data_IF_863511492112
#
_entry.id   IF_863511492112
#
_cell.length_a   1.000
_cell.length_b   1.000
_cell.length_c   1.000
_cell.angle_alpha   90.00
_cell.angle_beta   90.00
_cell.angle_gamma   90.00
#
_symmetry.space_group_name_H-M   'P 1'
#
loop_
_entity.id
_entity.type
_entity.pdbx_description
1 polymer ?
#
# COMPACT_ATOMS: atom_id res chain seq x y z
N UNK A 1 -84.87 25.57 -35.29
CA UNK A 1 -84.22 26.29 -36.32
C UNK A 1 -82.80 26.29 -36.40
N UNK A 2 -81.86 26.09 -37.19
CA UNK A 2 -80.69 26.25 -37.69
C UNK A 2 -79.46 25.86 -36.58
N UNK A 3 -79.06 24.68 -36.88
CA UNK A 3 -77.55 24.05 -36.23
C UNK A 3 -76.29 24.83 -37.04
N UNK A 4 -75.61 24.47 -36.43
CA UNK A 4 -74.30 25.39 -36.52
C UNK A 4 -72.91 23.77 -36.07
N UNK A 5 -72.68 23.26 -37.51
CA UNK A 5 -71.91 22.10 -36.82
C UNK A 5 -70.25 22.40 -36.86
N UNK A 6 -69.93 22.70 -35.91
CA UNK A 6 -68.11 22.86 -35.98
C UNK A 6 -67.35 21.65 -36.11
N UNK A 7 -66.49 21.47 -37.01
CA UNK A 7 -65.87 20.41 -37.15
C UNK A 7 -64.30 20.82 -36.62
N UNK A 8 -64.26 20.03 -35.73
CA UNK A 8 -63.02 20.04 -35.09
C UNK A 8 -61.57 19.22 -35.60
N UNK A 9 -61.12 20.42 -36.14
CA UNK A 9 -59.28 19.59 -36.53
C UNK A 9 -58.74 19.58 -35.95
N UNK A 10 -58.28 17.79 -35.69
CA UNK A 10 -57.63 17.62 -34.94
C UNK A 10 -55.78 17.07 -35.51
N UNK A 11 -54.81 18.09 -35.67
CA UNK A 11 -53.55 18.51 -35.67
C UNK A 11 -53.06 17.10 -35.05
N UNK A 12 -52.24 15.96 -35.67
CA UNK A 12 -51.44 15.00 -35.20
C UNK A 12 -50.33 15.65 -35.70
N UNK A 13 -49.24 16.12 -34.40
CA UNK A 13 -48.15 16.40 -34.26
C UNK A 13 -47.10 14.77 -34.01
N UNK A 14 -46.61 14.19 -35.25
CA UNK A 14 -45.64 13.41 -34.90
C UNK A 14 -44.37 14.02 -34.56
N UNK A 15 -44.04 13.49 -33.23
CA UNK A 15 -43.11 13.73 -32.57
C UNK A 15 -41.86 12.48 -33.27
N UNK A 16 -41.08 12.96 -34.07
CA UNK A 16 -40.12 11.94 -34.49
C UNK A 16 -39.20 11.99 -32.96
N UNK A 17 -38.82 10.91 -32.61
CA UNK A 17 -37.96 10.47 -31.25
C UNK A 17 -36.73 10.02 -32.33
N UNK A 18 -35.68 11.49 -31.98
CA UNK A 18 -34.15 10.65 -32.53
C UNK A 18 -33.64 10.46 -31.36
N UNK A 19 -34.03 8.71 -31.73
CA UNK A 19 -32.75 8.30 -31.04
C UNK A 19 -31.26 8.49 -31.13
N UNK A 20 -30.69 9.19 -30.74
CA UNK A 20 -29.18 9.40 -30.27
C UNK A 20 -28.66 7.96 -30.27
N UNK A 21 -28.46 7.22 -30.60
CA UNK A 21 -27.51 5.96 -30.43
C UNK A 21 -26.33 6.73 -29.78
N UNK A 22 -25.46 6.59 -28.85
CA UNK A 22 -24.29 6.89 -28.45
C UNK A 22 -23.73 5.71 -28.62
N UNK A 23 -22.80 4.89 -29.76
CA UNK A 23 -21.73 4.29 -29.92
C UNK A 23 -20.76 4.36 -29.22
N UNK A 24 -20.70 4.29 -27.86
CA UNK A 24 -19.42 4.31 -27.11
C UNK A 24 -18.46 3.51 -27.51
N UNK A 25 -16.97 3.80 -28.13
CA UNK A 25 -16.52 2.98 -28.93
C UNK A 25 -15.55 1.62 -27.62
N UNK A 26 -16.34 0.41 -27.53
CA UNK A 26 -15.65 -0.47 -26.68
C UNK A 26 -13.58 -0.14 -25.92
N UNK A 27 -14.05 0.52 -24.97
CA UNK A 27 -12.36 0.52 -24.40
C UNK A 27 -11.93 -0.79 -25.05
N UNK A 28 -10.50 -0.61 -25.31
CA UNK A 28 -9.80 -1.82 -26.20
C UNK A 28 -9.87 -2.77 -24.63
N UNK A 29 -10.25 -4.32 -24.63
CA UNK A 29 -9.43 -4.74 -23.79
C UNK A 29 -8.20 -4.67 -23.24
N UNK A 30 -7.66 -4.22 -22.26
CA UNK A 30 -6.54 -4.64 -21.89
C UNK A 30 -5.68 -5.85 -22.13
N UNK A 31 -4.77 -5.79 -23.43
CA UNK A 31 -4.02 -6.95 -23.58
C UNK A 31 -3.34 -7.58 -22.72
N UNK A 32 -3.41 -8.05 -21.54
CA UNK A 32 -2.94 -8.67 -20.67
C UNK A 32 -2.36 -10.05 -21.29
N UNK A 33 -0.85 -9.04 -20.89
CA UNK A 33 0.22 -10.41 -21.88
C UNK A 33 0.31 -11.49 -20.18
N UNK A 34 0.48 -12.69 -20.67
CA UNK A 34 0.64 -13.25 -19.79
C UNK A 34 2.29 -13.13 -19.06
N UNK A 35 1.96 -13.22 -17.85
CA UNK A 35 3.67 -13.35 -16.93
C UNK A 35 4.62 -14.49 -17.53
N UNK A 36 5.77 -14.47 -17.94
CA UNK A 36 6.63 -15.62 -17.29
C UNK A 36 6.71 -15.39 -16.43
N UNK A 37 6.32 -16.96 -15.79
CA UNK A 37 6.78 -17.22 -14.02
C UNK A 37 7.59 -18.25 -13.80
N UNK A 38 8.26 -18.53 -12.92
CA UNK A 38 9.40 -19.32 -12.44
C UNK A 38 9.30 -19.57 -11.14
N UNK A 39 9.28 -20.14 -10.45
CA UNK A 39 9.27 -19.97 -8.72
C UNK A 39 10.14 -19.90 -8.43
N UNK A 40 10.74 -18.41 -7.72
CA UNK A 40 11.25 -18.18 -6.68
C UNK A 40 12.15 -19.33 -6.14
N UNK A 41 13.61 -19.53 -5.80
CA UNK A 41 14.48 -19.93 -5.21
C UNK A 41 14.36 -19.98 -3.71
N UNK A 42 13.43 -19.19 -3.05
CA UNK A 42 13.32 -19.01 -1.51
C UNK A 42 11.99 -19.01 -1.34
N UNK A 43 11.91 -19.29 -0.08
CA UNK A 43 10.59 -19.04 0.92
C UNK A 43 10.71 -18.02 1.85
N UNK A 44 9.55 -17.30 1.75
CA UNK A 44 9.60 -16.10 2.52
C UNK A 44 9.14 -16.89 4.25
N UNK A 45 9.53 -16.36 4.93
CA UNK A 45 9.34 -16.57 6.69
C UNK A 45 8.11 -15.98 7.13
N UNK A 46 7.17 -16.55 7.33
CA UNK A 46 5.97 -15.65 8.12
C UNK A 46 6.07 -15.64 9.61
N UNK A 47 7.05 -16.87 9.86
CA UNK A 47 7.38 -16.65 11.53
C UNK A 47 8.28 -15.55 11.98
N UNK A 48 9.19 -15.27 10.60
CA UNK A 48 9.79 -14.39 10.72
C UNK A 48 9.50 -12.69 10.79
N UNK A 49 8.79 -12.78 9.98
CA UNK A 49 8.01 -11.72 9.73
C UNK A 49 7.25 -10.87 10.53
N UNK A 50 6.05 -12.53 11.14
CA UNK A 50 5.51 -12.09 12.44
C UNK A 50 6.48 -11.53 13.71
N UNK A 51 7.56 -12.05 13.79
CA UNK A 51 8.60 -11.60 14.82
C UNK A 51 9.43 -10.31 14.59
N UNK A 52 8.91 -9.61 13.47
CA UNK A 52 9.52 -8.02 13.26
C UNK A 52 8.50 -7.39 13.24
N UNK A 53 6.94 -7.49 13.49
CA UNK A 53 5.79 -7.04 14.07
C UNK A 53 5.86 -7.23 15.24
N UNK A 54 6.30 -8.40 15.93
CA UNK A 54 6.07 -8.36 17.84
C UNK A 54 7.60 -7.34 18.28
N UNK A 55 8.02 -7.10 17.24
CA UNK A 55 9.44 -6.57 17.60
C UNK A 55 9.29 -4.92 17.85
N UNK A 56 8.10 -4.32 16.95
CA UNK A 56 7.81 -3.23 16.43
C UNK A 56 6.76 -3.46 17.58
N UNK A 57 6.25 -3.54 18.36
CA UNK A 57 4.99 -3.78 18.91
C UNK A 57 5.82 -3.42 20.26
N UNK A 58 6.77 -4.53 20.77
CA UNK A 58 8.04 -3.99 21.48
C UNK A 58 8.39 -2.77 22.31
N UNK A 59 8.50 -2.09 21.29
CA UNK A 59 8.85 -0.29 21.69
C UNK A 59 7.50 0.45 22.40
N UNK A 60 6.51 -0.01 22.04
CA UNK A 60 5.37 0.91 22.23
C UNK A 60 4.64 1.50 20.81
N UNK A 61 3.74 2.25 20.76
CA UNK A 61 3.20 3.13 19.83
C UNK A 61 4.14 4.14 19.48
N UNK A 62 4.75 3.47 18.30
CA UNK A 62 5.22 4.77 17.15
C UNK A 62 4.79 5.86 17.11
N UNK A 63 4.20 6.89 17.72
CA UNK A 63 3.46 8.11 17.37
C UNK A 63 4.48 9.04 17.23
N UNK A 64 4.80 9.72 16.95
CA UNK A 64 5.05 10.95 16.50
C UNK A 64 5.40 11.85 17.34
N UNK A 65 7.04 11.68 17.40
CA UNK A 65 7.94 12.53 18.73
C UNK A 65 8.29 11.39 19.87
N UNK A 66 7.38 10.53 19.72
CA UNK A 66 7.59 9.57 21.10
C UNK A 66 8.93 8.93 20.96
N UNK A 67 9.26 8.37 22.39
CA UNK A 67 10.51 7.80 22.42
C UNK A 67 10.59 6.53 21.57
N UNK A 68 9.60 5.70 21.80
CA UNK A 68 9.04 4.56 20.76
C UNK A 68 9.36 4.48 19.27
N UNK A 69 8.94 5.55 18.83
CA UNK A 69 9.13 5.80 17.42
C UNK A 69 10.91 6.20 17.15
N UNK A 70 11.60 6.89 17.73
CA UNK A 70 12.65 6.82 17.67
C UNK A 70 14.00 5.83 17.40
N UNK A 71 13.22 4.59 18.82
CA UNK A 71 13.63 3.49 19.01
C UNK A 71 13.53 2.64 17.48
N UNK A 72 12.34 2.79 17.50
CA UNK A 72 11.94 1.95 16.31
C UNK A 72 12.04 1.68 14.65
N UNK A 73 12.46 3.32 14.66
CA UNK A 73 13.09 3.76 13.28
C UNK A 73 14.56 3.36 13.23
N UNK A 74 15.62 3.38 14.79
CA UNK A 74 16.83 3.16 14.65
C UNK A 74 16.62 1.76 14.75
N UNK A 75 15.90 0.71 15.18
CA UNK A 75 15.95 -0.81 14.61
C UNK A 75 15.72 -1.06 13.65
N UNK A 76 14.57 -0.59 12.75
CA UNK A 76 14.51 -1.15 11.73
C UNK A 76 15.86 -0.51 10.48
N UNK A 77 16.17 0.68 11.03
CA UNK A 77 17.76 1.26 9.83
C UNK A 77 19.14 -0.14 10.31
N UNK A 78 18.98 -0.54 11.24
CA UNK A 78 19.78 -1.06 12.04
C UNK A 78 20.07 -2.25 11.37
N UNK A 79 18.26 -2.96 11.10
CA UNK A 79 18.01 -4.25 10.65
C UNK A 79 18.59 -4.56 9.22
N UNK A 80 18.10 -3.53 8.26
CA UNK A 80 18.13 -3.28 7.13
C UNK A 80 19.86 -3.51 6.64
N UNK A 81 20.27 -2.45 7.54
CA UNK A 81 22.24 -2.23 7.28
C UNK A 81 22.37 -4.32 7.75
N UNK A 82 22.19 -4.49 8.82
CA UNK A 82 22.24 -6.10 9.27
C UNK A 82 22.14 -7.10 7.83
N UNK A 83 21.34 -7.17 7.18
CA UNK A 83 21.13 -7.53 5.95
C UNK A 83 22.21 -7.51 4.50
N UNK A 84 22.79 -6.01 5.15
CA UNK A 84 23.72 -5.73 3.94
C UNK A 84 23.22 -4.72 3.16
N UNK A 85 22.08 -4.22 2.91
CA UNK A 85 21.81 -3.12 2.42
C UNK A 85 22.46 -2.12 3.27
N UNK A 86 22.63 -1.03 2.08
CA UNK A 86 22.67 0.93 2.27
C UNK A 86 21.81 1.53 2.59
N UNK A 87 21.90 2.54 3.61
CA UNK A 87 20.45 2.64 4.61
C UNK A 87 21.24 3.71 4.58
N UNK A 88 19.86 4.88 4.02
CA UNK A 88 20.02 6.10 4.40
C UNK A 88 18.49 6.46 5.24
N UNK A 89 18.52 7.91 5.93
CA UNK A 89 17.18 8.55 6.28
C UNK A 89 17.32 10.20 5.94
N UNK A 90 15.74 10.44 5.34
CA UNK A 90 15.71 11.93 5.35
C UNK A 90 14.98 12.25 6.12
N UNK A 91 15.22 13.46 6.39
CA UNK A 91 14.62 14.16 7.54
C UNK A 91 14.07 15.31 7.14
N UNK A 92 12.12 15.39 8.03
CA UNK A 92 12.37 16.79 7.72
C UNK A 92 11.58 17.64 8.72
N UNK A 93 11.37 18.42 8.66
CA UNK A 93 10.77 19.06 10.21
C UNK A 93 8.88 19.83 9.13
N UNK A 94 8.30 18.72 9.44
CA UNK A 94 6.74 19.44 9.50
C UNK A 94 5.78 19.66 10.83
N UNK A 95 4.58 20.17 9.90
CA UNK A 95 3.44 20.32 11.01
C UNK A 95 2.18 19.08 10.62
N UNK A 96 1.66 18.34 12.30
CA UNK A 96 0.36 17.41 12.18
C UNK A 96 -0.79 18.93 11.43
N UNK A 97 -1.74 18.36 11.44
CA UNK A 97 -3.38 19.47 11.08
C UNK A 97 -3.41 19.92 12.72
N UNK A 98 -2.91 19.83 13.72
CA UNK A 98 -3.72 20.04 15.13
C UNK A 98 -1.80 21.59 15.64
N UNK A 99 -1.40 22.03 14.58
CA UNK A 99 -0.14 22.47 14.44
C UNK A 99 1.26 21.91 15.47
N UNK A 100 0.90 20.34 15.82
CA UNK A 100 2.35 20.06 16.71
C UNK A 100 3.14 20.23 15.23
N UNK A 101 4.33 20.04 16.20
CA UNK A 101 5.70 20.15 15.48
C UNK A 101 6.32 19.12 15.31
N UNK A 102 6.67 18.23 14.54
CA UNK A 102 7.05 16.92 14.20
C UNK A 102 8.44 17.31 13.14
N UNK A 103 9.27 15.81 13.79
CA UNK A 103 10.49 15.37 12.85
C UNK A 103 10.29 14.32 12.45
N UNK A 104 9.82 14.06 11.21
CA UNK A 104 9.59 13.02 10.31
C UNK A 104 11.15 12.42 9.89
N UNK A 105 10.66 10.99 9.64
CA UNK A 105 11.88 10.38 9.40
C UNK A 105 11.84 8.85 8.12
N UNK A 106 11.93 9.41 7.20
CA UNK A 106 11.79 8.42 6.01
C UNK A 106 13.21 7.67 6.01
N UNK A 107 12.92 6.10 5.94
CA UNK A 107 14.25 5.05 6.04
C UNK A 107 14.11 4.21 5.04
N UNK A 108 15.29 4.35 3.72
CA UNK A 108 15.60 3.96 2.78
C UNK A 108 16.75 3.24 2.37
N UNK A 109 16.43 2.57 2.22
CA UNK A 109 17.55 0.71 2.44
C UNK A 109 17.14 0.00 1.19
N UNK A 110 18.70 0.43 0.43
CA UNK A 110 18.99 -0.15 -0.88
C UNK A 110 19.61 -1.61 -1.00
N UNK A 111 19.25 -2.13 -1.98
CA UNK A 111 19.73 -3.55 -2.43
C UNK A 111 20.42 -3.17 -4.11
N UNK A 112 21.53 -3.41 -4.20
CA UNK A 112 21.93 -3.12 -5.11
C UNK A 112 22.30 -1.44 -5.27
N UNK A 113 22.71 -0.45 -4.80
CA UNK A 113 22.33 0.94 -5.23
C UNK A 113 22.71 1.41 -6.23
N UNK A 114 24.05 0.70 -6.65
CA UNK A 114 24.40 1.48 -8.09
C UNK A 114 23.78 0.62 -9.54
N UNK A 115 22.56 -0.23 -9.01
CA UNK A 115 22.09 -0.38 -10.35
C UNK A 115 21.11 0.90 -10.81
N UNK A 116 21.20 1.09 -12.22
CA UNK A 116 20.30 1.97 -12.62
C UNK A 116 18.85 1.19 -13.13
N UNK A 117 18.77 0.34 -13.50
CA UNK A 117 16.93 -0.44 -13.33
C UNK A 117 16.69 -0.65 -11.60
N UNK A 118 15.96 0.16 -11.26
CA UNK A 118 15.45 -0.83 -9.75
C UNK A 118 13.86 -0.08 -9.57
N UNK A 119 13.37 -0.80 -8.76
CA UNK A 119 11.98 -0.86 -8.02
C UNK A 119 12.23 -0.65 -6.72
N UNK A 120 10.67 -0.20 -6.25
CA UNK A 120 11.20 0.05 -4.59
C UNK A 120 9.66 -0.95 -4.11
N UNK A 121 9.81 -1.52 -2.59
CA UNK A 121 8.86 -1.70 -2.06
C UNK A 121 8.88 -0.60 -0.51
N UNK A 122 7.66 -0.03 -0.17
CA UNK A 122 7.21 0.68 0.45
C UNK A 122 6.04 0.56 1.65
N UNK A 123 6.17 1.13 2.77
CA UNK A 123 5.24 0.63 3.53
C UNK A 123 5.24 1.75 4.74
N UNK A 124 4.47 2.37 5.60
CA UNK A 124 4.78 3.40 6.88
C UNK A 124 4.99 2.35 7.75
N UNK A 125 5.86 3.16 8.72
CA UNK A 125 6.29 2.44 10.42
C UNK A 125 5.78 3.36 11.19
N UNK A 126 5.49 4.39 11.23
CA UNK A 126 4.99 5.17 12.62
C UNK A 126 3.45 4.25 12.66
N UNK A 127 2.37 4.79 13.94
CA UNK A 127 1.53 4.28 14.39
C UNK A 127 0.40 5.20 14.79
N UNK A 128 -1.22 5.21 14.84
CA UNK A 128 -1.61 6.03 14.67
C UNK A 128 -1.86 6.69 16.49
N UNK A 129 -1.85 8.06 16.64
CA UNK A 129 -2.02 8.46 18.01
C UNK A 129 -3.35 8.18 19.05
N UNK A 130 -4.06 7.47 18.01
CA UNK A 130 -5.55 7.42 18.36
C UNK A 130 -6.18 6.41 18.18
N UNK A 131 -7.10 5.84 18.90
CA UNK A 131 -8.39 4.96 18.85
C UNK A 131 -8.97 5.31 18.16
N UNK A 132 -9.35 5.96 17.54
CA UNK A 132 -10.60 7.20 16.94
C UNK A 132 -11.68 5.76 16.30
N UNK A 133 -11.44 4.48 16.40
CA UNK A 133 -12.48 3.53 15.68
C UNK A 133 -12.67 2.71 16.79
N UNK A 134 -12.30 2.93 17.63
CA UNK A 134 -12.88 2.06 19.13
C UNK A 134 -13.24 1.73 19.82
N UNK A 135 -14.94 0.75 19.81
CA UNK A 135 -16.24 1.17 20.10
C UNK A 135 -16.19 1.81 21.32
N UNK A 136 -14.97 1.71 22.58
CA UNK A 136 -15.00 2.01 23.08
C UNK A 136 -15.04 4.21 23.26
N UNK A 137 -15.80 4.21 23.57
CA UNK A 137 -15.00 5.64 23.14
C UNK A 137 -14.36 6.45 24.27
N UNK A 138 -13.90 5.76 25.30
CA UNK A 138 -12.82 6.43 26.63
C UNK A 138 -11.42 5.88 25.92
N UNK A 139 -11.34 5.04 24.87
CA UNK A 139 -10.32 4.95 24.64
C UNK A 139 -9.25 5.85 23.45
N UNK A 140 -10.79 6.45 22.79
CA UNK A 140 -10.34 7.34 21.50
C UNK A 140 -9.03 8.42 21.74
N UNK A 141 -8.72 8.70 22.59
CA UNK A 141 -7.38 9.58 22.69
C UNK A 141 -6.13 8.39 23.32
N UNK A 142 -6.37 7.14 22.99
CA UNK A 142 -4.88 5.94 23.57
C UNK A 142 -4.45 5.40 22.14
N UNK A 143 -3.07 6.12 21.56
CA UNK A 143 -2.21 5.76 21.26
C UNK A 143 -2.48 4.15 20.80
N UNK A 144 -2.28 3.52 19.49
CA UNK A 144 -1.94 2.24 18.98
C UNK A 144 -1.16 1.67 18.72
N UNK A 145 -0.57 0.41 19.18
CA UNK A 145 0.42 -0.78 18.51
C UNK A 145 0.89 -0.58 17.37
N UNK A 146 -0.01 -0.50 16.45
CA UNK A 146 -0.32 -0.49 14.36
C UNK A 146 0.43 -1.59 14.54
N UNK A 147 0.03 -2.72 15.01
CA UNK A 147 0.75 -4.04 14.60
C UNK A 147 0.63 -4.42 12.88
N UNK A 148 -1.03 -4.07 12.75
CA UNK A 148 -1.17 -4.78 10.92
C UNK A 148 -1.07 -3.18 10.49
N UNK A 149 -1.60 -2.02 10.86
CA UNK A 149 -0.97 -0.56 10.12
C UNK A 149 -0.06 -0.26 10.87
N UNK A 150 0.89 0.08 9.99
CA UNK A 150 1.74 0.16 9.22
C UNK A 150 3.05 -0.83 9.45
N UNK A 151 3.08 -1.68 11.02
CA UNK A 151 3.85 -2.55 11.17
C UNK A 151 4.13 -3.78 10.17
N UNK A 152 3.10 -4.25 9.61
CA UNK A 152 2.75 -5.82 9.03
C UNK A 152 3.45 -5.30 7.52
N UNK A 153 3.35 -4.09 7.28
CA UNK A 153 4.36 -3.61 5.91
C UNK A 153 5.78 -3.67 5.78
N UNK A 154 6.14 -3.07 7.02
CA UNK A 154 7.66 -2.93 7.53
C UNK A 154 8.35 -4.38 7.61
N UNK A 155 7.33 -5.86 8.49
CA UNK A 155 7.62 -6.63 8.74
C UNK A 155 7.44 -7.88 7.50
N UNK A 156 7.23 -7.27 6.73
CA UNK A 156 7.29 -8.01 4.95
C UNK A 156 8.93 -7.27 4.23
N UNK A 157 8.78 -6.34 4.48
CA UNK A 157 10.05 -5.26 4.02
C UNK A 157 11.24 -6.18 4.48
N UNK A 158 11.25 -5.71 5.83
CA UNK A 158 12.46 -6.76 6.67
C UNK A 158 12.77 -8.14 5.88
N UNK A 159 12.11 -8.95 5.79
CA UNK A 159 11.92 -10.70 5.56
C UNK A 159 12.25 -10.90 4.26
N UNK A 160 11.74 -9.88 3.27
CA UNK A 160 12.26 -10.05 2.15
C UNK A 160 13.76 -9.54 1.79
N UNK A 161 14.12 -8.54 2.79
CA UNK A 161 15.62 -7.53 3.26
C UNK A 161 16.63 -9.23 3.36
N UNK A 162 16.22 -9.61 4.16
CA UNK A 162 16.88 -11.00 5.29
C UNK A 162 16.86 -11.90 4.06
N UNK A 163 16.11 -12.41 2.81
CA UNK A 163 15.77 -13.16 1.67
C UNK A 163 16.94 -12.83 0.80
N UNK A 164 16.75 -11.25 0.27
CA UNK A 164 18.04 -11.11 -0.31
C UNK A 164 19.59 -11.56 0.13
N UNK A 165 19.50 -10.98 1.14
CA UNK A 165 20.77 -11.27 1.75
C UNK A 165 21.17 -12.92 1.57
N UNK A 166 20.20 -14.27 1.75
CA UNK A 166 20.39 -15.16 1.86
C UNK A 166 21.17 -15.65 -0.04
N UNK A 167 20.19 -14.82 -0.83
CA UNK A 167 20.50 -15.20 -2.23
C UNK A 167 21.83 -14.44 -2.60
N UNK A 168 21.90 -13.63 -1.81
CA UNK A 168 23.28 -12.87 -2.49
C UNK A 168 24.81 -13.48 -1.52
N UNK A 169 24.57 -14.21 -0.64
CA UNK A 169 25.26 -15.54 0.10
C UNK A 169 25.69 -16.36 -0.15
N UNK A 170 24.70 -17.11 -1.28
CA UNK A 170 24.36 -18.22 -2.05
C UNK A 170 24.85 -18.74 -3.23
N UNK A 171 25.85 -18.81 -3.53
CA UNK A 171 26.32 -19.31 -4.95
C UNK A 171 25.64 -19.79 -6.11
N UNK A 172 24.78 -21.01 -5.39
CA UNK A 172 23.18 -21.80 -6.11
C UNK A 172 22.12 -20.90 -6.46
N UNK A 173 22.21 -19.75 -5.72
CA UNK A 173 20.89 -19.14 -6.00
C UNK A 173 21.04 -17.91 -7.18
N UNK A 174 20.66 -17.52 -7.76
CA UNK A 174 20.94 -16.35 -8.58
C UNK A 174 20.03 -15.41 -8.42
N UNK A 175 20.42 -14.11 -7.49
CA UNK A 175 19.80 -13.53 -7.08
C UNK A 175 19.19 -11.92 -7.64
N UNK A 176 18.37 -11.74 -7.69
CA UNK A 176 17.92 -10.56 -8.80
C UNK A 176 18.67 -9.76 -9.03
N UNK A 177 18.86 -9.20 -10.41
CA UNK A 177 19.74 -8.54 -11.34
C UNK A 177 19.38 -7.26 -11.13
N UNK A 178 18.90 -6.56 -10.06
CA UNK A 178 18.27 -5.20 -10.67
C UNK A 178 17.98 -4.76 -9.07
N UNK A 179 18.54 -3.19 -8.81
CA UNK A 179 17.81 -2.12 -7.15
C UNK A 179 16.74 -2.45 -6.87
N UNK A 180 16.45 -2.98 -5.68
CA UNK A 180 15.57 -3.08 -5.18
C UNK A 180 15.72 -2.02 -3.74
N UNK A 181 14.76 -1.14 -3.88
CA UNK A 181 15.03 -0.22 -2.44
C UNK A 181 13.55 -0.68 -1.60
N UNK A 182 13.83 -0.28 -0.52
CA UNK A 182 12.91 -0.76 0.73
C UNK A 182 12.57 0.89 1.45
N UNK A 183 11.29 1.69 0.92
CA UNK A 183 11.17 3.11 1.37
C UNK A 183 10.16 2.97 3.03
N UNK A 184 10.75 3.16 4.12
CA UNK A 184 9.78 3.07 4.93
C UNK A 184 9.13 4.47 5.39
N UNK A 185 7.98 5.15 5.24
CA UNK A 185 7.07 5.99 5.14
C UNK A 185 7.58 6.42 6.79
N UNK A 186 7.31 8.17 7.05
CA UNK A 186 6.63 8.47 8.53
C UNK A 186 5.90 9.19 8.16
N UNK A 187 5.30 9.77 9.71
CA UNK A 187 4.20 10.44 9.54
C UNK A 187 3.02 10.24 8.60
N UNK A 188 2.62 8.68 8.41
CA UNK A 188 1.47 8.65 7.44
C UNK A 188 0.26 9.12 8.26
N UNK A 189 0.11 8.12 9.50
CA UNK A 189 -1.47 7.74 10.06
C UNK A 189 -1.58 8.92 11.21
N UNK A 190 -1.02 9.91 11.14
CA UNK A 190 -1.38 11.30 12.14
C UNK A 190 -2.14 12.09 11.51
N UNK A 191 -3.27 11.77 11.00
CA UNK A 191 -3.97 12.48 9.65
C UNK A 191 -5.67 12.66 10.22
N UNK A 192 -6.08 13.79 9.58
CA UNK A 192 -7.26 14.13 10.42
C UNK A 192 -8.21 12.71 9.84
N UNK A 193 -9.18 12.62 11.22
CA UNK A 193 -10.30 11.97 10.76
C UNK A 193 -11.98 12.40 10.51
N UNK A 194 -12.35 13.05 11.99
CA UNK A 194 -13.90 13.24 11.35
C UNK A 194 -14.13 14.41 10.62
N UNK A 195 -12.97 15.65 10.05
CA UNK A 195 -12.84 16.06 8.88
C UNK A 195 -11.73 15.78 8.00
N UNK A 196 -11.58 14.54 7.38
CA UNK A 196 -11.24 14.26 6.09
C UNK A 196 -10.91 15.02 5.14
N UNK A 197 -9.10 15.23 5.69
CA UNK A 197 -8.58 15.77 4.52
C UNK A 197 -7.19 15.30 3.94
N UNK A 198 -6.88 14.52 2.91
CA UNK A 198 -5.83 13.66 2.31
C UNK A 198 -4.43 14.19 2.56
N UNK A 199 -4.72 15.99 2.56
CA UNK A 199 -3.04 16.30 2.45
C UNK A 199 -3.01 16.53 3.94
N UNK A 200 -3.69 15.97 4.79
CA UNK A 200 -2.81 15.51 6.35
C UNK A 200 -2.60 14.57 6.57
N UNK A 201 -2.48 13.47 5.94
CA UNK A 201 -2.14 11.86 5.81
C UNK A 201 -1.00 12.01 4.70
N UNK A 202 -0.66 10.78 5.02
CA UNK A 202 0.94 10.20 4.26
C UNK A 202 1.74 11.78 4.29
N UNK A 203 2.20 11.97 5.23
CA UNK A 203 3.43 13.38 4.80
C UNK A 203 4.95 13.02 4.54
N UNK A 204 4.78 12.05 4.82
CA UNK A 204 5.97 11.54 4.77
C UNK A 204 6.06 10.88 3.21
N UNK A 205 5.88 10.25 2.26
CA UNK A 205 5.51 10.02 1.03
C UNK A 205 5.31 11.40 0.24
N UNK A 206 4.32 12.14 0.97
CA UNK A 206 3.96 13.60 0.45
C UNK A 206 5.35 14.70 0.36
N UNK A 207 6.50 14.44 0.98
CA UNK A 207 7.79 15.24 1.24
C UNK A 207 8.39 14.62 0.38
N UNK A 208 8.56 13.09 0.27
CA UNK A 208 9.74 11.96 -0.49
C UNK A 208 9.07 12.56 -2.08
N UNK A 209 7.97 12.86 -2.73
CA UNK A 209 7.62 13.26 -3.90
C UNK A 209 7.73 14.21 -4.42
N UNK A 210 8.49 15.24 -3.73
CA UNK A 210 8.89 16.80 -3.63
C UNK A 210 10.16 16.67 -4.03
N UNK A 211 11.02 16.23 -3.16
CA UNK A 211 12.32 15.94 -2.47
C UNK A 211 13.05 14.55 -2.35
N UNK A 212 12.95 13.92 -3.44
CA UNK A 212 13.46 12.66 -3.68
C UNK A 212 14.90 12.11 -3.40
N UNK A 213 15.00 11.39 -2.17
CA UNK A 213 16.68 10.79 -1.88
C UNK A 213 17.63 10.72 -2.49
N UNK A 214 17.54 10.81 -4.27
CA UNK A 214 18.67 11.29 -4.90
C UNK A 214 18.38 11.70 -6.16
N UNK A 215 18.69 12.52 -6.86
CA UNK A 215 18.30 13.82 -7.94
C UNK A 215 17.62 12.99 -8.72
N UNK A 216 18.13 12.07 -9.17
CA UNK A 216 18.38 11.29 -10.82
C UNK A 216 16.97 10.20 -10.31
N UNK A 217 16.52 9.67 -9.20
CA UNK A 217 15.87 8.90 -8.70
C UNK A 217 14.68 8.77 -9.80
N UNK A 218 14.71 7.05 -10.60
CA UNK A 218 13.88 6.73 -11.78
C UNK A 218 13.59 5.89 -11.43
N UNK A 219 12.72 5.14 -10.62
CA UNK A 219 12.32 3.74 -10.34
C UNK A 219 11.29 3.17 -11.56
N UNK A 220 11.85 2.23 -11.65
CA UNK A 220 10.55 1.43 -12.83
C UNK A 220 8.77 1.44 -12.27
N UNK A 221 9.06 1.26 -11.19
CA UNK A 221 7.74 1.19 -10.11
C UNK A 221 7.85 1.25 -8.68
N UNK A 222 6.64 1.06 -8.21
CA UNK A 222 6.70 1.07 -6.94
C UNK A 222 5.40 0.34 -5.97
N UNK A 223 5.67 -0.46 -5.00
CA UNK A 223 4.60 -1.08 -4.35
C UNK A 223 4.56 -1.11 -3.38
N UNK A 224 3.40 -0.52 -2.31
CA UNK A 224 3.12 -0.07 -1.23
C UNK A 224 2.60 -0.70 -0.83
N UNK A 225 2.38 -1.59 0.46
CA UNK A 225 2.07 -2.32 1.89
C UNK A 225 1.66 -2.08 2.97
N UNK A 226 0.49 -1.95 3.17
CA UNK A 226 -0.26 -1.69 3.92
C UNK A 226 -1.55 -2.04 4.71
N UNK A 227 -1.69 -2.67 5.94
CA UNK A 227 -2.62 -3.47 6.59
C UNK A 227 -2.42 -4.78 5.86
N UNK A 228 -1.10 -5.71 5.70
CA UNK A 228 -0.68 -7.03 4.98
C UNK A 228 -0.86 -8.30 6.15
N UNK A 229 -1.35 -7.91 7.25
CA UNK A 229 -1.06 -9.29 8.81
C UNK A 229 -2.29 -9.32 9.85
N UNK A 230 -3.71 -8.99 8.94
CA UNK A 230 -5.15 -9.11 9.91
C UNK A 230 -5.70 -10.51 9.20
N UNK A 231 -5.96 -11.42 9.78
CA UNK A 231 -7.42 -12.45 9.31
C UNK A 231 -8.51 -11.67 8.27
N UNK A 232 -8.62 -12.91 7.95
CA UNK A 232 -9.92 -12.26 6.43
C UNK A 232 -9.43 -11.20 5.72
N UNK A 233 -7.97 -10.85 5.39
CA UNK A 233 -7.92 -10.14 4.43
C UNK A 233 -7.62 -10.48 3.27
N UNK A 234 -8.01 -9.67 2.56
CA UNK A 234 -8.52 -9.94 0.86
C UNK A 234 -7.61 -8.14 0.32
N UNK A 235 -7.09 -8.69 -0.78
CA UNK A 235 -6.36 -7.58 -1.36
C UNK A 235 -7.10 -7.39 -3.29
N UNK A 236 -7.91 -6.30 -3.17
CA UNK A 236 -8.25 -5.58 -4.62
C UNK A 236 -7.49 -5.02 -5.68
N UNK A 237 -8.03 -5.02 -6.60
CA UNK A 237 -7.42 -3.96 -7.79
C UNK A 237 -7.37 -2.64 -7.34
N UNK A 238 -6.94 -1.80 -6.66
CA UNK A 238 -7.26 -0.56 -5.92
C UNK A 238 -7.46 0.63 -6.85
N UNK A 239 -8.18 1.81 -6.62
CA UNK A 239 -8.58 2.13 -8.23
C UNK A 239 -7.66 3.14 -8.53
N UNK A 240 -6.49 4.22 -7.92
CA UNK A 240 -5.12 4.99 -8.30
C UNK A 240 -4.87 3.91 -8.93
N UNK A 241 -4.09 3.06 -8.11
CA UNK A 241 -3.44 2.03 -8.99
C UNK A 241 -3.19 1.22 -10.48
N UNK A 242 -4.95 0.80 -10.54
CA UNK A 242 -5.47 0.68 -11.72
C UNK A 242 -5.35 1.70 -12.72
N UNK A 243 -5.01 3.07 -12.20
CA UNK A 243 -5.57 4.20 -12.92
C UNK A 243 -3.41 4.41 -13.44
N UNK A 244 -2.75 4.44 -12.45
CA UNK A 244 -1.30 5.30 -12.58
C UNK A 244 -0.61 3.84 -13.38
N UNK A 245 -1.00 2.47 -12.80
CA UNK A 245 0.16 1.36 -12.57
C UNK A 245 -0.35 0.11 -12.67
N UNK A 246 -1.63 -0.12 -14.09
CA UNK A 246 -2.43 -0.82 -14.52
C UNK A 246 -1.59 -2.26 -14.80
N UNK A 247 -0.28 -2.10 -15.49
CA UNK A 247 0.36 -3.19 -15.94
C UNK A 247 1.30 -3.78 -14.71
N UNK A 248 1.70 -2.82 -13.74
CA UNK A 248 1.94 -3.59 -12.20
C UNK A 248 1.22 -4.35 -11.57
N UNK A 249 -0.03 -3.59 -11.66
CA UNK A 249 -1.61 -4.55 -11.04
C UNK A 249 -1.72 -5.49 -11.49
N UNK A 250 -1.60 -5.97 -12.91
CA UNK A 250 -2.03 -7.33 -13.70
C UNK A 250 -0.93 -8.02 -13.07
N UNK A 251 0.72 -7.74 -13.40
CA UNK A 251 1.63 -8.62 -13.19
C UNK A 251 1.46 -9.10 -12.08
N UNK A 252 1.27 -8.20 -10.79
CA UNK A 252 1.76 -8.74 -9.30
C UNK A 252 0.33 -9.45 -9.08
N UNK A 253 -1.04 -9.62 -9.65
CA UNK A 253 -1.99 -10.44 -9.62
C UNK A 253 -1.61 -11.60 -9.85
N UNK A 254 -0.97 -11.78 -11.36
CA UNK A 254 -1.02 -12.76 -12.25
C UNK A 254 -0.01 -14.22 -11.32
N UNK A 255 1.11 -13.35 -10.66
CA UNK A 255 1.92 -13.67 -10.19
C UNK A 255 1.77 -14.52 -9.18
N UNK A 256 0.77 -13.45 -8.31
CA UNK A 256 0.18 -14.06 -6.87
C UNK A 256 -0.64 -15.51 -6.81
N UNK A 257 -1.66 -15.01 -7.93
CA UNK A 257 -2.03 -16.39 -8.64
C UNK A 257 -1.50 -18.00 -8.84
N UNK A 258 -0.30 -17.53 -9.81
CA UNK A 258 0.32 -18.49 -10.09
C UNK A 258 1.49 -19.10 -9.10
N UNK A 259 1.65 -18.58 -7.83
CA UNK A 259 2.31 -18.84 -6.60
C UNK A 259 1.42 -19.41 -5.52
N UNK A 260 0.17 -19.60 -6.16
CA UNK A 260 -0.99 -20.27 -5.36
C UNK A 260 -1.43 -19.20 -3.98
N UNK A 261 -1.35 -17.81 -4.36
CA UNK A 261 -2.26 -17.06 -3.40
C UNK A 261 -3.00 -16.49 -3.84
N UNK A 262 -3.84 -16.82 -5.02
CA UNK A 262 -5.13 -15.98 -5.88
C UNK A 262 -6.08 -16.00 -5.34
N UNK A 263 -6.30 -16.71 -3.61
CA UNK A 263 -7.46 -16.73 -2.84
C UNK A 263 -7.14 -15.25 -1.93
N UNK A 264 -5.95 -14.35 -1.66
CA UNK A 264 -5.90 -13.03 -1.02
C UNK A 264 -5.66 -12.01 -2.37
N UNK A 265 -5.65 -12.36 -3.47
CA UNK A 265 -5.56 -11.16 -4.26
C UNK A 265 -6.73 -11.19 -5.25
N UNK A 266 -7.44 -10.90 -5.24
CA UNK A 266 -8.68 -10.79 -5.61
C UNK A 266 -8.91 -10.08 -6.88
N UNK A 267 -9.44 -10.52 -8.46
CA UNK A 267 -9.34 -10.59 -9.47
C UNK A 267 -10.55 -9.67 -10.01
N UNK A 268 -11.21 -8.11 -9.07
CA UNK A 268 -11.96 -7.22 -8.73
C UNK A 268 -11.63 -5.94 -8.28
N UNK A 269 -12.02 -4.90 -9.25
CA UNK A 269 -12.03 -3.41 -8.79
C UNK A 269 -12.67 -3.31 -7.34
N UNK A 270 -11.23 -2.84 -6.64
CA UNK A 270 -11.25 -2.10 -5.04
C UNK A 270 -11.96 -0.51 -4.91
N UNK A 271 -11.96 -0.27 -3.94
CA UNK A 271 -11.87 1.49 -3.91
C UNK A 271 -11.00 2.46 -3.97
N UNK A 272 -11.16 3.39 -4.11
CA UNK A 272 -10.01 4.53 -4.17
C UNK A 272 -10.07 4.74 -2.91
N UNK A 273 -8.36 4.22 -2.77
CA UNK A 273 -8.04 4.61 -1.20
C UNK A 273 -6.64 6.20 -1.47
N UNK A 274 -6.87 6.90 -0.33
CA UNK A 274 -5.95 7.95 0.08
C UNK A 274 -4.58 6.93 0.78
N UNK A 275 -3.57 6.89 0.52
CA UNK A 275 -2.34 6.19 1.27
C UNK A 275 -1.19 6.70 0.35
N UNK A 276 -0.02 6.16 0.98
CA UNK A 276 1.37 6.31 0.46
C UNK A 276 1.82 6.16 -0.66
N UNK A 277 1.26 5.48 -2.15
CA UNK A 277 1.37 5.27 -2.94
C UNK A 277 0.38 6.96 -3.94
N UNK A 278 -0.19 7.49 -3.35
CA UNK A 278 -0.65 8.18 -4.10
C UNK A 278 -0.21 9.50 -4.33
N UNK A 279 0.43 10.38 -3.25
CA UNK A 279 1.74 11.37 -3.53
C UNK A 279 2.53 10.84 -4.83
N UNK A 280 3.24 9.50 -4.43
CA UNK A 280 4.26 8.83 -5.71
C UNK A 280 3.77 9.20 -6.85
N UNK A 281 2.70 8.42 -7.16
CA UNK A 281 1.72 8.13 -8.11
C UNK A 281 1.56 9.74 -9.17
N UNK A 282 1.47 10.75 -8.66
CA UNK A 282 1.20 12.08 -8.87
C UNK A 282 2.40 12.37 -9.20
N UNK A 283 3.67 12.34 -8.41
CA UNK A 283 4.77 12.19 -8.49
C UNK A 283 5.31 12.18 -10.22
N UNK A 284 4.90 11.24 -10.64
CA UNK A 284 5.37 10.87 -12.13
C UNK A 284 5.70 9.39 -11.89
N UNK A 285 5.78 8.63 -10.51
CA UNK A 285 6.35 7.02 -11.03
C UNK A 285 5.11 6.49 -10.67
N UNK A 286 4.87 5.23 -11.12
CA UNK A 286 4.39 4.11 -11.26
C UNK A 286 4.33 3.97 -9.93
N UNK A 287 3.09 3.37 -9.15
CA UNK A 287 3.06 2.95 -7.73
C UNK A 287 1.79 2.09 -7.50
N UNK A 288 1.42 1.14 -7.01
CA UNK A 288 0.20 0.64 -6.38
C UNK A 288 0.30 0.06 -5.08
N UNK A 289 -0.93 0.36 -4.87
CA UNK A 289 -0.97 -0.24 -3.15
C UNK A 289 -1.40 -1.73 -2.97
N UNK A 290 -1.10 -2.15 -2.05
CA UNK A 290 -1.94 -3.87 -1.65
C UNK A 290 -1.95 -3.37 -0.17
N UNK A 291 -3.40 -3.03 -0.44
CA UNK A 291 -4.27 -3.03 0.82
C UNK A 291 -5.52 -3.79 1.22
N UNK A 292 -4.87 -4.09 2.73
CA UNK A 292 -5.92 -5.04 3.18
C UNK A 292 -7.07 -4.43 3.48
N UNK A 293 -8.25 -5.56 2.83
CA UNK A 293 -9.86 -5.15 2.77
C UNK A 293 -9.57 -6.36 3.94
N UNK A 294 -11.00 -6.20 5.13
CA UNK A 294 -11.72 -7.59 5.66
C UNK A 294 -12.60 -8.46 4.67
N UNK A 295 -12.79 -9.30 3.92
CA UNK A 295 -13.33 -9.92 3.01
C UNK A 295 -14.93 -9.97 3.69
N UNK A 296 -15.36 -10.25 4.56
CA UNK A 296 -16.33 -10.26 5.14
C UNK A 296 -17.39 -8.70 5.30
N UNK A 297 -16.39 -7.81 5.61
CA UNK A 297 -16.84 -6.55 5.79
C UNK A 297 -17.17 -5.49 4.51
N UNK A 298 -16.11 -6.22 3.98
CA UNK A 298 -15.83 -5.08 2.29
C UNK A 298 -15.23 -3.69 2.79
N UNK A 299 -14.45 -3.69 3.68
CA UNK A 299 -13.45 -2.35 4.17
C UNK A 299 -12.51 -2.79 4.92
N UNK A 300 -11.99 -1.77 6.16
CA UNK A 300 -10.83 -2.09 6.46
C UNK A 300 -10.64 -2.88 7.65
N UNK A 301 -9.45 -3.73 8.08
CA UNK A 301 -10.28 -4.70 9.16
C UNK A 301 -11.09 -3.88 10.51
N UNK A 302 -11.30 -4.98 11.16
CA UNK A 302 -12.14 -4.16 12.15
C UNK A 302 -11.38 -4.08 13.57
N UNK A 303 -10.02 -4.29 13.84
CA UNK A 303 -8.97 -3.60 14.61
C UNK A 303 -8.06 -2.16 13.84
N UNK A 304 -8.81 -1.91 13.02
CA UNK A 304 -8.46 -0.63 12.16
C UNK A 304 -8.61 0.78 12.52
N UNK A 305 -7.51 1.28 13.44
CA UNK A 305 -7.40 2.02 14.30
C UNK A 305 -8.15 2.19 15.67
N UNK A 306 -7.93 0.96 16.42
CA UNK A 306 -8.36 0.73 17.54
C UNK A 306 -7.49 -0.07 18.53
N UNK A 307 -7.40 -0.14 19.69
CA UNK A 307 -6.38 -0.72 20.55
C UNK A 307 -6.13 -2.11 20.26
N UNK A 308 -7.00 -2.65 19.51
CA UNK A 308 -6.49 -4.48 18.79
C UNK A 308 -5.98 -4.32 17.88
N UNK A 309 -5.87 -3.20 17.33
CA UNK A 309 -4.08 -3.32 16.31
C UNK A 309 -3.15 -3.97 16.76
N UNK A 310 -2.92 -4.80 17.55
CA UNK A 310 -1.50 -5.47 18.69
C UNK A 310 -1.17 -6.60 17.90
N UNK A 311 -0.40 -7.22 18.61
CA UNK A 311 0.45 -8.54 17.70
C UNK A 311 -0.65 -9.65 17.91
N UNK A 312 -1.23 -9.54 19.17
CA UNK A 312 -2.43 -10.90 19.08
C UNK A 312 -3.41 -10.82 17.90
N UNK A 313 -4.05 -9.89 17.02
CA UNK A 313 -4.45 -9.92 15.98
C UNK A 313 -3.50 -10.08 14.51
N UNK A 314 -2.65 -10.13 14.50
CA UNK A 314 -1.86 -10.39 13.34
C UNK A 314 -1.66 -11.87 12.88
N UNK A 315 -2.24 -11.96 11.52
CA UNK A 315 -2.54 -13.68 10.96
C UNK A 315 -1.31 -13.75 10.02
N UNK A 316 -0.65 -14.40 10.35
CA UNK A 316 0.77 -15.35 9.83
C UNK A 316 0.79 -15.92 8.56
N UNK A 317 -0.54 -16.31 8.00
CA UNK A 317 -0.84 -16.63 6.71
C UNK A 317 -0.77 -15.87 5.83
N UNK A 318 -1.71 -14.15 5.95
CA UNK A 318 -1.55 -13.16 5.19
C UNK A 318 -0.19 -12.55 5.03
N UNK A 319 0.63 -12.98 6.65
CA UNK A 319 2.36 -12.35 5.73
C UNK A 319 2.61 -12.92 5.15
N UNK A 320 2.67 -14.76 5.08
CA UNK A 320 2.85 -15.45 3.88
C UNK A 320 2.86 -14.77 2.58
N UNK A 321 1.07 -14.93 2.46
CA UNK A 321 0.53 -14.87 1.19
C UNK A 321 1.59 -13.46 0.15
N UNK A 322 1.68 -12.05 0.92
CA UNK A 322 1.95 -10.76 0.43
C UNK A 322 3.66 -11.27 0.56
N UNK A 323 4.00 -11.69 0.98
CA UNK A 323 5.19 -11.58 1.11
C UNK A 323 5.77 -12.67 0.57
N UNK A 324 4.98 -13.61 0.33
CA UNK A 324 5.69 -14.78 -0.86
C UNK A 324 5.61 -14.12 -2.39
N UNK A 325 4.06 -13.28 -2.38
CA UNK A 325 4.06 -13.06 -3.63
C UNK A 325 5.23 -11.48 -4.07
N UNK A 326 5.63 -11.03 -3.01
CA UNK A 326 6.62 -10.14 -3.51
C UNK A 326 7.53 -10.78 -3.53
N UNK A 327 8.26 -11.81 -2.92
CA UNK A 327 9.10 -12.59 -3.24
C UNK A 327 9.58 -13.05 -4.47
N UNK A 328 8.48 -13.66 -4.80
CA UNK A 328 7.79 -13.83 -6.73
C UNK A 328 8.27 -12.98 -7.47
N UNK A 329 7.83 -11.76 -7.17
CA UNK A 329 7.84 -10.70 -7.59
C UNK A 329 9.41 -10.14 -8.22
N UNK A 330 10.08 -10.18 -7.11
CA UNK A 330 11.42 -9.89 -7.06
C UNK A 330 12.35 -11.11 -7.83
N UNK A 331 11.78 -12.14 -8.15
CA UNK A 331 12.61 -12.85 -8.94
C UNK A 331 12.31 -12.69 -10.05
N UNK A 332 11.12 -12.63 -10.70
CA UNK A 332 10.28 -12.78 -11.90
C UNK A 332 10.53 -11.39 -12.87
#
# INVERSE_FOLDING_TARGET
>A
MTGFKTISRICIVVMAAVLLACTGKPKPAAVTTEVDYTPAPLTFSEDSAYNYVAKQCSFGPRTMNSQAHQLCGDWIAATFKRFGLAVQSQYADERLHDGTKIRMRNIIASYYPDAKKRIFISGHWDSRPWADNDDDESKHQTPIDGANDGGSGIAVMLELARQLQIAALCDTIAAPAIGIDFICWDAEDAGTHGRFSASTWCLGSQYWAKHRHTDDYAPLYGINLDMVGSANTVFYREVVSMQYAPTVVNRVWQIARKAGYGKYFIDAEGAEMTDDHVPVCRSGIPCIDIIGIDEEQGTFPLTWHTIDDNIDNIFKPTLKAVGQTMLEVLFN
#
